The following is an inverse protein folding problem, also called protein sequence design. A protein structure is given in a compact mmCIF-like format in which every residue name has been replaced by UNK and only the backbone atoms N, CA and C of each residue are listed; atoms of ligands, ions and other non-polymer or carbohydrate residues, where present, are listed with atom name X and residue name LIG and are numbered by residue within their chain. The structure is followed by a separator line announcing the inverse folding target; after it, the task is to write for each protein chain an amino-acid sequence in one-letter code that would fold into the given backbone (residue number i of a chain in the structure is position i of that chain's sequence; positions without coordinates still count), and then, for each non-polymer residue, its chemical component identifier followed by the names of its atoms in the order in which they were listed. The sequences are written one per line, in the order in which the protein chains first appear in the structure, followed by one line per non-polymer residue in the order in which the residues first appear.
data_IF_864643706079
#
_entry.id   IF_864643706079
#
_cell.length_a   1.000
_cell.length_b   1.000
_cell.length_c   1.000
_cell.angle_alpha   90.00
_cell.angle_beta   90.00
_cell.angle_gamma   90.00
#
_symmetry.space_group_name_H-M   'P 1'
#
loop_
_entity.id
_entity.type
_entity.pdbx_description
1 polymer ?
#
# COMPACT_ATOMS: atom_id res chain seq x y z
N UNK A 1 -0.18 -12.47 8.83
CA UNK A 1 0.36 -11.70 8.01
C UNK A 1 0.12 -10.02 7.74
N UNK A 2 1.32 -9.02 8.68
CA UNK A 2 1.08 -7.75 8.66
C UNK A 2 1.08 -7.02 7.10
N UNK A 3 0.52 -6.90 6.17
CA UNK A 3 1.31 -6.20 4.99
C UNK A 3 0.99 -4.93 5.34
N UNK A 4 2.17 -4.12 4.83
CA UNK A 4 2.13 -2.57 4.20
C UNK A 4 1.61 -2.78 2.58
N UNK A 5 0.93 -1.25 2.37
CA UNK A 5 0.58 -0.93 1.00
C UNK A 5 1.63 0.33 1.31
N UNK A 6 2.35 0.24 0.07
CA UNK A 6 3.37 1.69 -0.18
C UNK A 6 1.94 2.53 -1.12
N UNK A 7 1.14 3.51 -0.85
CA UNK A 7 0.30 4.38 -1.62
C UNK A 7 -1.42 3.58 -1.05
N UNK A 8 -2.28 4.58 -1.11
CA UNK A 8 -3.53 4.26 -1.40
C UNK A 8 -4.15 5.11 -2.35
N UNK A 9 -3.26 4.68 -3.75
CA UNK A 9 -3.87 5.16 -5.14
C UNK A 9 -4.43 4.24 -5.81
N UNK A 10 -4.75 4.05 -7.13
CA UNK A 10 -5.93 3.54 -7.91
C UNK A 10 -5.16 1.78 -7.63
N UNK A 11 -4.30 1.56 -7.91
CA UNK A 11 -3.16 0.07 -7.75
C UNK A 11 -3.47 -0.28 -6.29
N UNK A 12 -2.79 0.60 -5.04
CA UNK A 12 -2.36 0.23 -3.95
C UNK A 12 -3.69 0.06 -3.35
N UNK A 13 -4.51 1.29 -3.38
CA UNK A 13 -5.84 1.18 -2.91
C UNK A 13 -6.81 0.13 -2.68
N UNK A 14 -6.79 -0.31 -4.47
CA UNK A 14 -7.51 -1.31 -5.32
C UNK A 14 -6.96 -3.17 -4.67
N UNK A 15 -6.11 -3.16 -4.80
CA UNK A 15 -5.66 -4.37 -3.84
C UNK A 15 -6.07 -4.23 -2.73
N UNK A 16 -5.18 -3.49 -1.76
CA UNK A 16 -5.24 -3.58 -0.67
C UNK A 16 -6.55 -3.47 0.11
N UNK A 17 -7.30 -3.07 -0.79
CA UNK A 17 -8.88 -2.36 -0.47
C UNK A 17 -9.57 -4.21 -0.62
N UNK A 18 -9.11 -4.98 -1.74
CA UNK A 18 -9.63 -5.81 -2.03
C UNK A 18 -9.22 -7.13 -0.99
N UNK A 19 -7.83 -6.93 -0.80
CA UNK A 19 -7.49 -7.83 0.60
C UNK A 19 -8.41 -7.87 1.82
N UNK A 20 -8.23 -6.34 1.86
CA UNK A 20 -9.20 -6.27 3.28
C UNK A 20 -10.66 -6.76 3.63
N UNK A 21 -11.33 -7.48 2.39
CA UNK A 21 -12.84 -7.59 2.09
C UNK A 21 -12.12 -9.47 2.26
N UNK A 22 -11.12 -9.84 2.36
CA UNK A 22 -10.74 -11.18 3.47
C UNK A 22 -10.26 -11.17 4.74
N UNK A 23 -10.50 -10.19 5.22
CA UNK A 23 -10.19 -9.76 6.84
C UNK A 23 -8.68 -9.69 6.64
N UNK A 24 -7.91 -9.50 6.17
CA UNK A 24 -6.30 -9.25 6.13
C UNK A 24 -6.08 -7.84 7.01
N UNK A 25 -4.50 -8.20 7.80
CA UNK A 25 -4.26 -7.09 8.14
C UNK A 25 -3.43 -5.89 7.30
N UNK A 26 -3.87 -5.15 6.29
CA UNK A 26 -3.74 -4.15 5.73
C UNK A 26 -3.64 -2.84 6.72
N UNK A 27 -2.19 -2.20 6.99
CA UNK A 27 -1.96 -0.78 6.66
C UNK A 27 -1.60 -0.26 5.57
N UNK A 28 -1.77 1.08 5.16
CA UNK A 28 -1.49 2.01 3.90
C UNK A 28 -0.52 3.03 4.27
N UNK A 29 0.88 2.65 3.93
CA UNK A 29 1.14 4.18 4.05
C UNK A 29 1.17 4.82 3.09
N UNK A 30 0.94 6.13 3.39
CA UNK A 30 0.57 7.64 2.59
C UNK A 30 0.75 8.71 3.11
N UNK A 31 0.80 9.78 2.09
CA UNK A 31 0.89 11.03 2.96
C UNK A 31 0.18 11.52 3.46
N UNK A 32 0.48 12.56 4.66
CA UNK A 32 -0.75 13.39 5.33
C UNK A 32 -1.83 13.44 4.91
N UNK A 33 -1.61 14.08 3.51
CA UNK A 33 -2.75 15.00 3.04
C UNK A 33 -3.78 13.55 2.70
N UNK A 34 -3.38 12.43 2.05
CA UNK A 34 -4.16 11.33 1.87
C UNK A 34 -4.29 10.39 3.10
N UNK A 35 -3.70 10.43 4.18
CA UNK A 35 -4.04 10.18 5.60
C UNK A 35 -5.23 10.34 5.79
N UNK A 36 -5.68 12.07 5.97
CA UNK A 36 -6.82 13.47 6.14
C UNK A 36 -7.67 12.77 5.52
N UNK A 37 -8.10 12.19 4.13
CA UNK A 37 -8.80 12.11 3.36
C UNK A 37 -8.94 10.70 3.33
N UNK A 38 -8.41 9.90 3.68
CA UNK A 38 -8.97 8.20 4.33
C UNK A 38 -9.47 7.82 5.86
N UNK A 39 -9.58 9.27 6.30
CA UNK A 39 -9.62 9.03 7.70
C UNK A 39 -11.21 9.64 7.94
N UNK A 40 -11.49 11.01 6.90
CA UNK A 40 -12.93 11.55 6.90
C UNK A 40 -13.60 10.45 5.53
N UNK A 41 -12.90 10.48 4.80
CA UNK A 41 -14.00 9.32 3.57
C UNK A 41 -13.88 7.88 3.40
N UNK A 42 -13.18 7.26 4.68
CA UNK A 42 -12.43 5.73 4.34
C UNK A 42 -12.29 5.44 2.74
N UNK A 43 -11.77 4.21 2.62
CA UNK A 43 -11.43 3.94 1.51
C UNK A 43 -13.05 3.29 0.48
N UNK A 44 -12.85 3.73 -0.23
CA UNK A 44 -13.80 3.30 -1.63
C UNK A 44 -13.58 2.99 -2.97
N UNK A 45 -13.93 1.99 -3.10
CA UNK A 45 -13.74 1.26 -4.41
C UNK A 45 -15.09 0.96 -5.08
N UNK A 46 -15.11 1.91 -6.21
CA UNK A 46 -16.17 1.63 -7.25
C UNK A 46 -15.40 0.56 -8.30
N UNK A 47 -16.31 -0.24 -9.14
CA UNK A 47 -15.98 -1.46 -10.05
C UNK A 47 -17.06 -2.44 -9.96
N UNK A 48 -16.86 -2.42 -11.59
CA UNK A 48 -17.74 -3.51 -11.94
C UNK A 48 -17.75 -4.73 -11.65
N UNK A 49 -16.89 -5.10 -10.91
CA UNK A 49 -17.14 -6.60 -10.21
C UNK A 49 -17.61 -5.76 -8.62
N UNK A 50 -18.45 -5.32 -8.68
CA UNK A 50 -18.86 -5.26 -6.91
C UNK A 50 -18.23 -4.05 -6.24
N UNK A 51 -18.73 -2.91 -6.01
CA UNK A 51 -17.96 -1.65 -5.20
C UNK A 51 -17.68 -2.36 -3.75
N UNK A 52 -16.81 -1.84 -2.94
CA UNK A 52 -16.74 -1.74 -1.89
C UNK A 52 -16.30 -0.43 -0.59
N UNK A 53 -16.70 -0.47 0.14
CA UNK A 53 -16.21 0.78 1.01
C UNK A 53 -16.06 0.17 2.72
N UNK A 54 -14.83 0.95 2.84
CA UNK A 54 -13.91 0.63 4.22
C UNK A 54 -14.12 2.20 4.98
N UNK A 55 -14.91 2.34 5.88
CA UNK A 55 -15.14 3.60 6.61
C UNK A 55 -13.94 4.24 7.30
N UNK A 56 -12.92 3.07 7.87
CA UNK A 56 -11.80 3.18 8.58
C UNK A 56 -11.00 2.59 7.63
N UNK A 57 -9.75 2.71 7.51
CA UNK A 57 -8.63 1.77 7.53
C UNK A 57 -6.85 2.27 7.90
N UNK A 58 -6.85 1.37 8.35
CA UNK A 58 -5.47 1.45 8.64
C UNK A 58 -4.45 2.49 8.05
N UNK A 59 -3.74 3.55 8.46
CA UNK A 59 -2.72 4.60 7.99
C UNK A 59 -1.61 4.96 8.46
N UNK A 60 -0.68 5.23 8.18
CA UNK A 60 0.68 5.45 8.42
C UNK A 60 1.17 6.80 7.82
N UNK A 61 1.93 7.28 8.17
CA UNK A 61 2.93 8.00 7.58
C UNK A 61 4.42 7.98 7.94
N UNK A 62 4.63 7.70 8.52
CA UNK A 62 5.94 6.81 8.47
C UNK A 62 6.26 5.80 9.14
N UNK A 63 7.32 4.71 8.86
CA UNK A 63 7.39 3.30 8.95
C UNK A 63 8.17 3.11 10.10
N UNK A 64 7.49 2.54 11.60
CA UNK A 64 8.57 2.39 12.41
C UNK A 64 8.72 0.54 12.60
N UNK A 65 8.15 0.46 11.85
CA UNK A 65 8.34 -1.75 12.20
C UNK A 65 8.50 -2.41 11.49
N UNK A 66 9.19 -3.43 11.00
CA UNK A 66 8.57 -4.33 10.25
C UNK A 66 7.33 -5.23 9.82
N UNK A 67 7.08 -5.25 8.32
CA UNK A 67 5.80 -6.22 7.95
C UNK A 67 6.34 -7.18 7.13
N UNK A 68 5.44 -8.32 7.07
CA UNK A 68 5.63 -9.62 6.78
C UNK A 68 5.54 -9.57 4.85
N UNK A 69 4.96 -8.69 4.54
CA UNK A 69 4.71 -8.46 2.97
C UNK A 69 4.42 -7.11 3.32
N UNK A 70 5.19 -5.91 1.82
CA UNK A 70 5.30 -5.06 1.26
C UNK A 70 5.05 -4.89 0.08
N UNK A 71 3.70 -4.34 -0.36
CA UNK A 71 2.96 -3.96 -1.46
C UNK A 71 3.47 -2.77 -2.17
N UNK A 72 4.63 -2.74 -3.35
CA UNK A 72 4.79 -1.18 -3.95
C UNK A 72 4.13 -1.13 -4.98
N UNK A 73 3.31 0.25 -5.22
CA UNK A 73 1.94 0.52 -5.87
C UNK A 73 2.73 1.68 -6.66
N UNK A 74 4.08 2.82 -6.32
CA UNK A 74 4.49 3.42 -7.31
C UNK A 74 4.41 3.69 -8.22
N UNK A 75 4.57 4.97 -8.66
CA UNK A 75 5.21 5.24 -10.12
C UNK A 75 6.52 4.98 -10.41
N UNK A 76 6.95 4.10 -11.82
CA UNK A 76 8.35 4.31 -11.93
C UNK A 76 9.34 4.96 -11.31
N UNK A 77 8.98 6.20 -11.54
CA UNK A 77 9.83 7.12 -11.51
C UNK A 77 10.12 8.02 -10.42
N UNK A 78 9.10 7.33 -8.93
CA UNK A 78 9.57 7.48 -8.20
C UNK A 78 9.82 5.96 -7.02
N UNK A 79 10.88 5.48 -7.59
CA UNK A 79 10.81 3.82 -7.55
C UNK A 79 11.94 4.00 -6.37
N UNK A 80 13.14 5.07 -6.64
CA UNK A 80 14.50 5.17 -5.42
C UNK A 80 13.65 5.82 -4.16
N UNK A 81 12.91 7.04 -4.35
CA UNK A 81 12.45 7.43 -2.92
C UNK A 81 11.53 6.13 -1.92
N UNK A 82 10.74 5.59 -3.08
CA UNK A 82 9.86 4.39 -2.56
C UNK A 82 10.44 3.40 -1.73
N UNK A 83 11.92 3.17 -2.65
CA UNK A 83 12.79 2.20 -1.96
C UNK A 83 13.19 2.27 -0.48
N UNK A 84 13.19 3.70 -0.49
CA UNK A 84 14.15 4.12 0.63
C UNK A 84 12.53 4.63 1.89
N UNK A 85 11.78 5.14 1.43
CA UNK A 85 10.72 5.58 2.32
C UNK A 85 10.15 4.17 3.29
N UNK A 86 10.16 3.19 2.43
CA UNK A 86 9.97 1.69 2.78
C UNK A 86 10.57 0.17 3.59
N UNK A 87 12.20 1.39 3.23
CA UNK A 87 12.99 0.34 4.36
C UNK A 87 13.02 -0.16 5.53
N UNK A 88 12.40 0.96 6.00
CA UNK A 88 12.42 0.44 7.61
C UNK A 88 10.95 -0.35 8.03
N UNK A 89 10.41 -0.46 7.19
CA UNK A 89 9.61 -1.82 6.90
C UNK A 89 10.41 -3.08 6.42
N UNK A 90 11.06 -3.35 6.06
CA UNK A 90 11.47 -4.58 5.79
C UNK A 90 12.73 -5.19 6.87
N UNK A 91 12.33 -6.81 7.00
CA UNK A 91 13.11 -7.23 7.67
C UNK A 91 13.65 -8.73 7.48
N UNK A 92 14.34 -9.43 8.03
CA UNK A 92 14.92 -10.56 7.66
C UNK A 92 13.59 -11.29 7.29
N UNK A 93 12.26 -11.48 7.23
CA UNK A 93 11.00 -12.35 6.61
C UNK A 93 10.11 -11.57 6.03
N UNK A 94 10.36 -10.06 5.73
CA UNK A 94 9.80 -9.42 5.11
C UNK A 94 9.57 -9.81 3.13
N UNK A 95 8.80 -9.91 2.67
CA UNK A 95 8.85 -10.22 1.12
C UNK A 95 8.36 -9.04 0.41
N UNK A 96 9.12 -8.63 -0.35
CA UNK A 96 8.82 -6.79 -1.19
C UNK A 96 7.83 -7.70 -2.72
N UNK A 97 6.15 -7.02 -2.90
CA UNK A 97 5.84 -7.28 -4.23
C UNK A 97 5.81 -5.87 -4.75
N UNK A 98 6.92 -6.04 -5.99
CA UNK A 98 6.24 -4.52 -6.39
C UNK A 98 5.04 -4.81 -7.71
N UNK A 99 4.40 -4.07 -7.66
CA UNK A 99 3.16 -3.95 -8.77
C UNK A 99 2.93 -2.73 -9.29
N UNK A 100 4.26 -2.83 -9.96
CA UNK A 100 4.97 -1.24 -11.05
C UNK A 100 4.81 -1.84 -12.35
N UNK A 101 3.96 -0.46 -13.14
CA UNK A 101 4.32 -0.97 -14.39
C UNK A 101 5.61 -0.69 -14.93
N UNK A 102 5.93 -1.63 -15.94
CA UNK A 102 7.14 -1.53 -16.46
C UNK A 102 8.96 -2.38 -15.82
N UNK A 103 9.76 -2.17 -16.47
CA UNK A 103 10.75 -3.19 -15.71
C UNK A 103 11.49 -2.30 -15.19
N UNK A 104 11.52 -1.38 -14.79
CA UNK A 104 12.58 -0.63 -14.34
C UNK A 104 12.88 -0.97 -12.82
N UNK A 105 12.20 -2.11 -11.80
CA UNK A 105 12.23 -2.28 -10.71
C UNK A 105 13.00 -3.72 -10.61
N UNK A 106 13.37 -4.32 -12.00
CA UNK A 106 13.56 -5.16 -12.05
C UNK A 106 15.86 -5.02 -12.33
N UNK A 107 16.40 -5.83 -11.35
CA UNK A 107 18.10 -5.89 -12.33
C UNK A 107 17.70 -6.40 -13.38
N UNK A 108 17.88 -6.38 -14.50
CA UNK A 108 18.42 -7.43 -15.83
C UNK A 108 19.75 -6.52 -16.67
#
# INVERSE_FOLDING_TARGET
MKTLVLGAGATGGYFGGRLLETGADITFLVRQKRAEKLQKDGLIIKSKLGDANFPTVKTITAVSEPFELVILSCKAYDLENAIETISPAVGPNTTVLPLLNGMRHLEI
#
